data_IF_476650092323
#
_entry.id   IF_476650092323
#
_cell.length_a   1.000
_cell.length_b   1.000
_cell.length_c   1.000
_cell.angle_alpha   90.00
_cell.angle_beta   90.00
_cell.angle_gamma   90.00
#
_symmetry.space_group_name_H-M   'P 1'
#
loop_
_entity.id
_entity.type
_entity.pdbx_description
1 polymer ?
#
# COMPACT_ATOMS: atom_id res chain seq x y z
N UNK A 1 -4.52 9.28 -22.84
CA UNK A 1 -5.41 8.43 -22.24
C UNK A 1 -6.19 8.84 -21.19
N UNK A 2 -7.36 8.85 -21.26
CA UNK A 2 -8.31 9.06 -20.15
C UNK A 2 -7.87 8.63 -18.89
N UNK A 3 -7.68 9.08 -17.81
CA UNK A 3 -6.93 8.85 -16.22
C UNK A 3 -7.69 9.21 -15.13
N UNK A 4 -8.34 8.37 -14.73
CA UNK A 4 -9.22 8.47 -13.55
C UNK A 4 -8.30 7.87 -12.55
N UNK A 5 -8.42 8.73 -11.23
CA UNK A 5 -7.66 8.81 -10.21
C UNK A 5 -8.33 8.73 -8.93
N UNK A 6 -8.00 7.72 -7.97
CA UNK A 6 -8.98 7.57 -6.26
C UNK A 6 -8.06 8.21 -5.56
N UNK A 7 -8.20 9.19 -4.79
CA UNK A 7 -7.23 9.40 -3.26
C UNK A 7 -7.80 7.98 -2.38
N UNK A 8 -7.05 7.09 -1.97
CA UNK A 8 -7.48 6.37 -1.02
C UNK A 8 -7.42 6.08 0.48
N UNK A 9 -6.41 7.88 0.40
CA UNK A 9 -7.67 8.51 2.06
C UNK A 9 -8.54 9.33 2.05
N UNK A 10 -9.30 9.90 1.10
CA UNK A 10 -10.11 9.92 1.33
C UNK A 10 -11.99 8.85 1.34
N UNK A 11 -13.09 9.62 1.70
CA UNK A 11 -14.00 8.57 2.08
C UNK A 11 -14.72 8.53 0.30
N UNK A 12 -15.21 9.18 -0.24
CA UNK A 12 -16.04 8.92 -1.30
C UNK A 12 -15.05 8.04 -2.27
N UNK A 13 -14.05 8.40 -2.41
CA UNK A 13 -12.73 7.62 -3.64
C UNK A 13 -12.84 6.16 -2.76
N UNK A 14 -12.96 5.86 -1.69
CA UNK A 14 -12.46 4.72 -1.01
C UNK A 14 -13.56 3.67 -1.62
N UNK A 15 -14.85 4.39 -1.17
CA UNK A 15 -16.19 3.62 -1.48
C UNK A 15 -16.53 3.21 -2.90
N UNK A 16 -16.25 3.89 -4.02
CA UNK A 16 -15.81 3.56 -5.23
C UNK A 16 -15.39 2.10 -5.32
N UNK A 17 -14.43 2.18 -4.55
CA UNK A 17 -13.36 0.62 -4.73
C UNK A 17 -13.88 -0.48 -3.72
N UNK A 18 -14.51 0.01 -2.49
CA UNK A 18 -14.59 -0.83 -1.68
C UNK A 18 -13.36 -1.05 -0.28
N UNK A 19 -12.38 -0.32 -0.89
CA UNK A 19 -11.57 0.14 -0.23
C UNK A 19 -11.33 0.13 1.10
N UNK A 20 -10.32 -0.54 2.41
CA UNK A 20 -10.40 0.10 3.68
C UNK A 20 -8.56 -0.19 4.05
N UNK A 21 -8.45 1.01 4.64
CA UNK A 21 -6.50 0.70 5.16
C UNK A 21 -6.80 0.36 6.37
N UNK A 22 -6.15 -0.96 6.58
CA UNK A 22 -5.94 -1.65 8.07
C UNK A 22 -3.72 -0.79 8.10
N UNK A 23 -3.56 -1.32 9.38
CA UNK A 23 -2.17 -0.37 9.69
C UNK A 23 -2.06 -1.36 11.48
N UNK A 24 -0.74 -1.62 11.41
CA UNK A 24 -0.39 -2.46 12.22
C UNK A 24 1.31 -1.89 12.52
N UNK A 25 1.65 -2.13 13.91
CA UNK A 25 3.02 -1.49 13.93
C UNK A 25 4.14 -3.19 14.01
N UNK A 26 5.07 -2.98 13.43
CA UNK A 26 6.26 -3.91 13.59
C UNK A 26 6.70 -4.61 12.01
N UNK A 27 7.80 -5.10 11.80
CA UNK A 27 7.96 -5.93 10.79
C UNK A 27 7.37 -7.45 10.86
N UNK A 28 7.06 -7.47 11.88
CA UNK A 28 6.02 -9.20 11.98
C UNK A 28 4.85 -8.61 12.56
N UNK A 29 4.06 -8.29 12.74
CA UNK A 29 2.95 -7.31 13.86
C UNK A 29 2.20 -8.11 14.37
N UNK A 30 2.03 -8.28 15.63
CA UNK A 30 1.99 -8.73 16.76
C UNK A 30 3.28 -10.02 17.45
N UNK A 31 4.18 -9.77 16.59
CA UNK A 31 5.16 -10.90 17.02
C UNK A 31 6.06 -9.98 18.30
N UNK A 32 7.07 -10.52 19.19
CA UNK A 32 7.95 -9.86 20.05
C UNK A 32 9.04 -9.23 19.27
N UNK A 33 9.41 -8.11 19.78
CA UNK A 33 10.36 -7.30 18.99
C UNK A 33 9.90 -7.08 18.07
N UNK A 34 8.71 -6.51 17.40
CA UNK A 34 8.00 -6.31 16.31
C UNK A 34 8.75 -7.41 15.14
N UNK A 35 8.72 -8.65 15.16
CA UNK A 35 9.25 -9.75 14.26
C UNK A 35 10.64 -8.88 13.87
N UNK A 36 11.10 -8.44 13.78
CA UNK A 36 12.57 -8.21 13.82
C UNK A 36 13.90 -9.10 14.59
N UNK A 37 13.76 -10.03 13.89
CA UNK A 37 14.77 -11.54 14.15
C UNK A 37 15.86 -11.57 13.00
N UNK A 38 16.44 -11.36 13.30
CA UNK A 38 18.20 -12.45 12.23
C UNK A 38 17.82 -13.61 11.29
N UNK A 39 17.71 -13.23 10.22
CA UNK A 39 17.83 -13.97 9.13
C UNK A 39 16.65 -14.96 8.74
N UNK A 40 15.32 -13.76 9.37
CA UNK A 40 13.90 -14.19 8.81
C UNK A 40 14.32 -14.11 7.20
N UNK A 41 13.03 -14.86 6.45
CA UNK A 41 13.37 -14.78 5.24
C UNK A 41 12.19 -14.07 4.15
N UNK A 42 10.98 -13.91 5.06
CA UNK A 42 9.76 -12.80 4.44
C UNK A 42 9.34 -12.65 5.98
N UNK A 43 8.35 -11.68 6.30
CA UNK A 43 7.52 -11.31 6.45
C UNK A 43 5.80 -11.83 5.97
N UNK A 44 4.80 -12.61 6.93
CA UNK A 44 3.91 -13.31 6.65
C UNK A 44 3.08 -11.92 5.98
N UNK A 45 3.15 -10.67 6.87
CA UNK A 45 2.66 -9.58 6.48
C UNK A 45 2.24 -9.01 5.03
N UNK A 46 3.34 -9.23 4.04
CA UNK A 46 3.50 -9.19 2.74
C UNK A 46 2.27 -10.11 1.85
N UNK A 47 2.00 -11.05 2.49
CA UNK A 47 1.46 -12.43 1.77
C UNK A 47 -0.41 -11.48 1.10
N UNK A 48 -0.94 -12.27 0.51
CA UNK A 48 -2.07 -11.38 -0.41
C UNK A 48 -3.37 -11.92 0.80
N UNK A 49 -3.31 -13.55 1.46
CA UNK A 49 -3.90 -14.11 2.55
C UNK A 49 -3.76 -13.88 3.10
N UNK A 50 -2.95 -12.90 3.52
CA UNK A 50 -2.88 -13.15 5.29
C UNK A 50 -3.97 -11.66 6.25
N UNK A 51 -4.39 -12.37 7.13
CA UNK A 51 -5.37 -11.75 8.01
C UNK A 51 -5.02 -10.77 8.71
N UNK A 52 -5.24 -9.97 8.05
CA UNK A 52 -5.13 -8.45 8.78
C UNK A 52 -6.59 -7.39 9.71
N UNK A 53 -7.65 -8.82 10.39
CA UNK A 53 -8.85 -8.52 10.15
C UNK A 53 -8.40 -8.27 11.68
N UNK A 54 -7.52 -8.53 12.69
CA UNK A 54 -7.51 -8.07 13.92
C UNK A 54 -6.57 -6.27 13.59
N UNK A 55 -5.96 -6.06 13.04
CA UNK A 55 -5.26 -4.78 12.29
C UNK A 55 -6.08 -3.40 12.75
N UNK A 56 -5.37 -1.98 13.30
CA UNK A 56 -6.07 -1.30 13.59
C UNK A 56 -6.79 -0.73 12.17
N UNK A 57 -7.81 0.20 12.28
CA UNK A 57 -8.64 0.83 10.95
C UNK A 57 -7.95 2.04 10.57
N UNK A 58 -7.11 1.54 9.67
CA UNK A 58 -6.44 3.33 9.62
C UNK A 58 -7.55 4.16 8.60
N UNK A 59 -7.90 5.05 9.19
CA UNK A 59 -8.65 6.49 8.82
C UNK A 59 -8.03 7.41 8.00
N UNK A 60 -7.02 7.34 7.91
CA UNK A 60 -5.77 8.42 7.16
C UNK A 60 -4.52 7.86 7.63
N UNK A 61 -4.41 7.61 6.35
CA UNK A 61 -2.80 6.96 5.84
C UNK A 61 -1.57 8.27 6.26
N UNK A 62 -1.79 9.23 5.93
CA UNK A 62 -1.24 10.52 6.39
C UNK A 62 -0.66 10.84 7.60
N UNK A 63 -1.61 9.95 8.70
CA UNK A 63 -1.19 10.09 10.45
C UNK A 63 -0.04 9.41 10.71
N UNK A 64 0.94 10.33 11.13
CA UNK A 64 2.51 10.01 11.49
C UNK A 64 2.33 9.03 12.50
N UNK A 65 3.12 7.86 12.70
CA UNK A 65 3.39 6.93 13.57
C UNK A 65 4.95 6.41 13.97
N UNK A 66 5.25 6.45 14.63
CA UNK A 66 7.22 6.36 14.76
C UNK A 66 7.37 6.62 16.57
N UNK A 67 8.15 5.31 17.00
CA UNK A 67 9.10 5.80 18.39
C UNK A 67 10.58 4.82 17.90
N UNK A 68 11.70 5.51 17.89
CA UNK A 68 12.73 4.86 17.68
C UNK A 68 12.88 4.26 16.46
N UNK A 69 13.08 3.12 16.71
CA UNK A 69 13.63 2.10 15.42
C UNK A 69 12.23 1.51 15.22
N UNK A 70 11.21 1.84 13.76
CA UNK A 70 9.87 1.20 13.51
C UNK A 70 9.90 0.89 11.91
N UNK A 71 8.93 -0.29 12.31
CA UNK A 71 8.57 -0.77 11.06
C UNK A 71 7.03 -0.56 11.05
N UNK A 72 6.24 -0.44 9.85
CA UNK A 72 4.94 -0.23 10.20
C UNK A 72 3.83 -0.90 8.75
N UNK A 73 3.04 -1.73 8.84
CA UNK A 73 2.31 -1.87 7.47
C UNK A 73 1.07 -1.01 7.00
N UNK A 74 0.58 -0.94 5.92
CA UNK A 74 -0.82 -0.24 5.56
C UNK A 74 -0.88 -1.30 4.81
N UNK A 75 -2.06 -1.93 4.97
CA UNK A 75 -2.73 -3.21 3.92
C UNK A 75 -4.31 -2.41 3.73
N UNK A 76 -4.61 -2.71 2.34
CA UNK A 76 -5.69 -2.25 1.62
C UNK A 76 -6.18 -3.71 0.45
N UNK A 77 -7.22 -4.10 0.97
CA UNK A 77 -7.90 -4.44 -1.04
C UNK A 77 -8.72 -3.84 -1.23
N UNK A 78 -8.60 -3.61 -2.44
CA UNK A 78 -9.74 -2.49 -3.24
C UNK A 78 -10.32 -3.70 -4.31
N UNK A 79 -11.39 -3.41 -4.31
CA UNK A 79 -12.40 -4.31 -5.48
C UNK A 79 -12.26 -3.70 -6.74
N UNK A 80 -12.29 -3.71 -7.91
CA UNK A 80 -12.13 -3.18 -8.97
C UNK A 80 -13.56 -2.82 -9.44
N UNK A 81 -14.47 -1.48 -9.75
CA UNK A 81 -15.90 -1.55 -10.11
C UNK A 81 -15.95 -2.26 -11.69
N UNK A 82 -17.07 -1.88 -12.14
CA UNK A 82 -18.10 -2.26 -13.21
C UNK A 82 -17.28 -0.60 -13.94
N UNK A 83 -17.69 0.56 -13.33
CA UNK A 83 -17.03 2.11 -13.75
C UNK A 83 -16.89 2.93 -12.92
N UNK A 84 -16.18 3.98 -12.64
CA UNK A 84 -15.73 4.98 -12.34
C UNK A 84 -15.83 6.26 -12.52
N UNK A 85 -17.20 6.90 -11.89
CA UNK A 85 -17.98 8.45 -12.65
C UNK A 85 -18.41 8.30 -13.95
N UNK A 86 -18.89 7.34 -14.44
CA UNK A 86 -19.68 6.60 -15.58
C UNK A 86 -18.46 6.10 -16.81
N UNK A 87 -17.53 5.81 -16.38
CA UNK A 87 -16.22 5.44 -17.28
C UNK A 87 -15.90 3.99 -17.15
N UNK A 88 -15.97 3.12 -18.37
CA UNK A 88 -15.99 1.99 -17.73
C UNK A 88 -14.27 1.83 -17.76
N UNK A 89 -13.80 0.48 -16.60
CA UNK A 89 -12.41 0.34 -16.15
C UNK A 89 -12.35 -0.45 -16.76
N UNK A 90 -13.02 -1.26 -17.08
CA UNK A 90 -12.79 -2.91 -17.94
C UNK A 90 -11.46 -2.41 -18.96
N UNK A 91 -10.56 -3.53 -19.05
CA UNK A 91 -9.46 -3.19 -19.80
C UNK A 91 -8.49 -2.27 -19.50
N UNK A 92 -8.61 -1.35 -18.17
CA UNK A 92 -7.39 -0.46 -17.61
C UNK A 92 -6.44 -0.88 -17.78
N UNK A 93 -5.19 -0.01 -17.57
CA UNK A 93 -4.42 -0.33 -16.56
C UNK A 93 -4.08 0.76 -15.13
N UNK A 94 -4.18 -0.32 -14.25
CA UNK A 94 -4.09 -0.27 -12.83
C UNK A 94 -2.99 0.34 -12.59
N UNK A 95 -2.50 1.52 -11.29
CA UNK A 95 -1.65 1.37 -10.75
C UNK A 95 -1.93 2.17 -9.24
N UNK A 96 -1.03 1.45 -8.60
CA UNK A 96 -0.69 2.48 -7.27
C UNK A 96 0.16 3.20 -6.88
N UNK A 97 -0.02 4.49 -6.57
CA UNK A 97 1.06 5.26 -6.65
C UNK A 97 1.16 6.00 -4.86
N UNK A 98 1.81 6.10 -4.70
CA UNK A 98 2.25 6.34 -3.13
C UNK A 98 3.85 6.76 -3.04
N UNK A 99 3.78 7.37 -1.89
CA UNK A 99 5.41 7.72 -1.31
C UNK A 99 5.04 7.69 0.40
N UNK A 100 5.86 6.68 1.02
CA UNK A 100 6.32 6.68 2.47
C UNK A 100 7.26 7.76 2.89
N UNK A 101 6.81 8.75 4.15
CA UNK A 101 7.84 9.26 4.66
C UNK A 101 8.68 7.88 5.03
N UNK A 102 10.05 8.50 4.97
CA UNK A 102 11.19 7.43 4.99
C UNK A 102 11.48 6.18 4.01
N UNK A 103 11.86 5.14 4.21
CA UNK A 103 11.74 3.82 3.07
C UNK A 103 10.10 3.19 3.12
N UNK A 104 9.88 2.89 2.13
CA UNK A 104 8.99 1.86 1.72
C UNK A 104 9.36 1.10 0.87
N UNK A 105 8.25 0.13 0.70
CA UNK A 105 8.34 -0.80 -0.35
C UNK A 105 7.02 -1.03 -0.58
N UNK A 106 6.71 -1.57 -1.85
CA UNK A 106 5.07 -1.75 -2.26
C UNK A 106 5.01 -3.19 -2.84
N UNK A 107 4.03 -3.78 -1.85
CA UNK A 107 3.49 -5.34 -2.58
C UNK A 107 2.22 -5.28 -3.09
N UNK A 108 2.00 -6.44 -3.98
CA UNK A 108 0.53 -6.52 -4.48
C UNK A 108 0.37 -7.75 -4.88
N UNK A 109 -0.84 -8.26 -4.02
CA UNK A 109 -1.39 -9.68 -4.09
C UNK A 109 -0.27 -10.61 -3.83
N UNK A 110 0.51 -10.45 -3.07
CA UNK A 110 2.29 -10.53 -2.33
C UNK A 110 2.95 -11.23 -3.19
N UNK A 111 3.32 -9.92 -4.15
CA UNK A 111 4.35 -9.87 -5.05
C UNK A 111 4.96 -8.72 -5.12
N UNK A 112 6.20 -8.63 -5.41
CA UNK A 112 7.00 -6.85 -5.49
C UNK A 112 7.32 -7.16 -7.22
N UNK A 113 6.97 -5.88 -7.63
CA UNK A 113 7.75 -5.48 -8.68
C UNK A 113 9.14 -4.75 -8.28
N UNK A 114 10.20 -5.95 -8.70
CA UNK A 114 11.97 -5.09 -8.59
C UNK A 114 11.92 -3.74 -8.70
N UNK A 115 11.24 -3.77 -9.96
CA UNK A 115 11.79 -2.06 -10.65
C UNK A 115 11.23 -0.99 -10.03
N UNK A 116 9.69 -1.06 -9.24
CA UNK A 116 8.93 0.03 -9.17
C UNK A 116 8.50 0.13 -7.54
N UNK A 117 8.56 -1.27 -7.09
CA UNK A 117 8.08 -1.59 -5.71
C UNK A 117 8.97 -1.31 -4.34
N UNK A 118 10.46 -1.78 -4.77
CA UNK A 118 11.23 -1.70 -3.56
C UNK A 118 11.45 -0.28 -3.20
N UNK A 119 12.45 -0.48 -1.69
CA UNK A 119 13.11 0.28 -1.38
C UNK A 119 14.01 1.06 -2.42
N UNK A 120 13.11 2.61 -3.28
CA UNK A 120 14.39 3.02 -4.01
C UNK A 120 14.57 4.42 -3.23
N UNK A 121 14.89 4.64 -1.98
CA UNK A 121 15.35 5.83 -1.54
C UNK A 121 14.66 6.49 -0.46
N UNK A 122 14.91 7.59 0.44
CA UNK A 122 13.92 8.15 1.66
C UNK A 122 13.30 9.30 0.94
N UNK A 123 11.93 9.05 0.83
CA UNK A 123 10.79 9.79 0.16
C UNK A 123 10.53 9.52 -1.12
N UNK A 124 10.95 8.40 -1.54
CA UNK A 124 11.25 8.17 -3.06
C UNK A 124 9.76 7.70 -3.41
N UNK A 125 9.20 7.93 -4.68
CA UNK A 125 8.02 7.75 -5.41
C UNK A 125 8.10 6.48 -5.46
N UNK A 126 6.35 5.88 -5.24
CA UNK A 126 6.38 4.49 -6.04
C UNK A 126 5.18 4.55 -6.74
N UNK A 127 5.15 3.81 -8.27
CA UNK A 127 4.08 3.87 -8.97
C UNK A 127 4.28 2.64 -9.35
N UNK A 128 3.82 0.91 -8.96
CA UNK A 128 3.35 0.31 -8.79
C UNK A 128 2.18 -0.02 -9.91
N UNK A 129 2.64 -1.55 -11.03
CA UNK A 129 1.29 -1.81 -11.51
C UNK A 129 0.34 -2.94 -10.95
N UNK A 130 -0.98 -2.65 -10.87
CA UNK A 130 -1.89 -3.65 -9.25
C UNK A 130 -2.27 -4.48 -10.88
N UNK A 131 -2.66 -4.12 -11.85
CA UNK A 131 -2.80 -5.09 -13.35
C UNK A 131 -2.86 -4.50 -14.62
N UNK A 132 -2.34 -4.95 -15.67
CA UNK A 132 -2.47 -4.43 -16.70
C UNK A 132 -3.51 -5.05 -17.73
N UNK A 133 -4.52 -5.18 -16.76
CA UNK A 133 -5.73 -5.42 -17.36
C UNK A 133 -7.05 -5.46 -16.79
N UNK A 134 -7.58 -4.53 -16.49
CA UNK A 134 -9.06 -4.51 -15.37
C UNK A 134 -9.77 -5.13 -15.61
N UNK A 135 -10.50 -6.09 -14.63
CA UNK A 135 -11.66 -6.85 -14.87
C UNK A 135 -12.60 -6.52 -13.72
N UNK A 136 -13.39 -6.14 -13.85
CA UNK A 136 -14.45 -5.86 -13.01
C UNK A 136 -14.58 -7.23 -11.99
N UNK A 137 -15.09 -6.51 -10.74
CA UNK A 137 -15.30 -7.64 -9.37
C UNK A 137 -13.83 -8.28 -9.19
N UNK A 138 -12.78 -7.99 -9.33
CA UNK A 138 -11.52 -8.87 -9.26
C UNK A 138 -10.95 -7.68 -7.91
N UNK A 139 -10.43 -8.44 -6.99
CA UNK A 139 -9.92 -8.06 -6.06
C UNK A 139 -8.36 -7.71 -5.92
N UNK A 140 -7.85 -6.89 -5.21
CA UNK A 140 -6.55 -6.98 -5.26
C UNK A 140 -5.72 -6.09 -3.78
N UNK A 141 -5.03 -6.92 -3.26
CA UNK A 141 -4.45 -6.76 -2.22
C UNK A 141 -3.12 -5.91 -2.33
N UNK A 142 -3.01 -4.40 -1.51
CA UNK A 142 -2.04 -3.67 -1.65
C UNK A 142 -1.40 -3.69 -0.33
N UNK A 143 -0.29 -4.10 -0.51
CA UNK A 143 0.41 -3.97 0.92
C UNK A 143 1.86 -3.28 0.96
N UNK A 144 1.85 -1.97 1.94
CA UNK A 144 3.28 -1.13 2.12
C UNK A 144 3.52 -1.67 3.35
N UNK A 145 5.04 -1.88 3.75
CA UNK A 145 6.12 -2.27 4.27
C UNK A 145 6.96 -0.26 4.83
N UNK A 146 6.71 0.41 5.50
CA UNK A 146 7.31 1.38 5.61
C UNK A 146 8.52 1.49 7.42
N UNK A 147 9.23 1.81 6.80
CA UNK A 147 10.53 1.83 8.15
C UNK A 147 11.27 2.97 7.88
N UNK A 148 10.99 3.65 9.50
CA UNK A 148 12.28 4.88 9.29
C UNK A 148 13.48 4.64 9.04
N UNK A 149 14.18 6.14 9.20
CA UNK A 149 15.96 6.45 9.47
C UNK A 149 16.31 7.57 9.62
N UNK A 150 17.16 7.89 9.41
CA UNK A 150 18.39 6.33 9.00
C UNK A 150 18.59 5.17 10.03
N UNK A 151 19.03 4.03 9.66
CA UNK A 151 18.62 3.28 10.38
C UNK A 151 19.80 3.18 11.90
N UNK A 152 20.38 4.24 11.57
CA UNK A 152 21.55 3.68 12.91
C UNK A 152 21.24 5.22 14.08
N UNK A 153 20.14 5.84 13.58
CA UNK A 153 19.62 7.18 14.51
C UNK A 153 18.30 7.55 14.18
N UNK A 154 17.11 6.85 13.66
CA UNK A 154 16.39 6.77 13.59
C UNK A 154 15.06 8.69 13.62
N UNK A 155 15.05 8.92 12.64
CA UNK A 155 13.85 10.39 12.86
C UNK A 155 12.63 9.90 12.40
N UNK A 156 11.84 11.08 12.67
CA UNK A 156 11.01 11.71 11.66
C UNK A 156 9.38 10.18 12.41
N UNK A 157 8.73 10.18 11.25
CA UNK A 157 7.18 9.26 11.70
C UNK A 157 7.40 8.40 9.91
N UNK A 158 6.65 7.30 10.48
CA UNK A 158 6.52 6.41 9.02
C UNK A 158 5.05 6.52 8.94
N UNK A 159 4.53 7.07 7.33
CA UNK A 159 3.09 7.27 6.88
C UNK A 159 3.26 7.04 5.51
N UNK A 160 1.79 7.08 4.47
CA UNK A 160 1.84 7.51 3.77
C UNK A 160 1.42 8.97 2.92
N UNK A 161 2.26 8.95 2.37
CA UNK A 161 2.12 10.93 2.61
C UNK A 161 0.70 11.06 1.12
N UNK A 162 0.59 9.99 0.55
CA UNK A 162 -0.68 9.56 -0.04
C UNK A 162 -0.62 8.72 -1.07
N UNK A 163 -2.26 8.55 -0.83
CA UNK A 163 -2.61 6.68 -1.86
C UNK A 163 -3.45 6.44 -2.82
N UNK A 164 -2.61 6.74 -3.78
CA UNK A 164 -3.54 7.12 -5.27
C UNK A 164 -3.69 5.72 -6.00
N UNK A 165 -4.82 4.92 -6.72
CA UNK A 165 -5.45 3.95 -7.39
C UNK A 165 -5.96 5.08 -8.41
N UNK A 166 -4.27 5.02 -9.52
CA UNK A 166 -4.72 5.64 -10.74
C UNK A 166 -5.71 4.11 -12.20
N UNK A 167 -6.38 4.65 -13.17
CA UNK A 167 -6.90 4.20 -14.21
C UNK A 167 -6.57 4.40 -15.10
N UNK A 168 -5.67 4.22 -16.61
CA UNK A 168 -5.02 4.24 -17.08
C UNK A 168 -6.02 3.37 -18.41
N UNK A 169 -6.81 4.08 -19.05
CA UNK A 169 -8.02 3.29 -20.25
C UNK A 169 -6.52 3.44 -21.50
N UNK A 170 -7.12 2.15 -22.00
CA UNK A 170 -6.21 1.66 -23.28
C UNK A 170 -6.87 2.70 -24.72
N UNK A 171 -7.46 3.75 -24.30
CA UNK A 171 -8.67 4.50 -25.60
C UNK A 171 -9.71 3.77 -26.25
#
# INVERSE_FOLDING_TARGET
MPRVALDLNDGEDKEKVSAGWRVADGLVPGEPNEGLVSQMLASPALDADFDDSGWEECTNVRASRSVGFTFGWWRCTVQLPESIDGVSIAGSRVFFETNADNYGEVWVDGEIDRATGVVVGINAQHRVEVSNSAVPGTKHVIACLVANGPLAKPRGGIFLRYATLAFESAG
#
